data_IF_967918145654
#
_entry.id   IF_967918145654
#
_cell.length_a   1.000
_cell.length_b   1.000
_cell.length_c   1.000
_cell.angle_alpha   90.00
_cell.angle_beta   90.00
_cell.angle_gamma   90.00
#
_symmetry.space_group_name_H-M   'P 1'
#
loop_
_entity.id
_entity.type
_entity.pdbx_description
1 polymer ?
#
# COMPACT_ATOMS: atom_id res chain seq x y z
N UNK A 1 -2.02 15.05 -1.73
CA UNK A 1 -3.50 13.66 -2.12
C UNK A 1 -3.75 13.89 -0.19
N UNK A 2 -3.14 14.11 0.23
CA UNK A 2 -3.30 13.82 1.49
C UNK A 2 -4.66 14.49 2.11
N UNK A 3 -4.94 16.08 1.41
CA UNK A 3 -5.98 16.76 1.68
C UNK A 3 -7.43 16.36 1.39
N UNK A 4 -7.10 14.98 0.52
CA UNK A 4 -7.97 14.79 -0.55
C UNK A 4 -8.64 13.35 0.38
N UNK A 5 -7.96 12.79 0.80
CA UNK A 5 -8.03 11.82 1.84
C UNK A 5 -8.61 12.14 3.27
N UNK A 6 -8.32 13.16 3.98
CA UNK A 6 -8.99 13.81 4.86
C UNK A 6 -10.06 14.47 4.31
N UNK A 7 -10.80 15.14 3.19
CA UNK A 7 -11.91 14.81 3.17
C UNK A 7 -12.91 13.79 2.99
N UNK A 8 -12.35 13.06 2.34
CA UNK A 8 -12.54 11.61 2.02
C UNK A 8 -12.96 11.24 3.82
N UNK A 9 -12.64 10.96 4.49
CA UNK A 9 -11.86 10.63 6.00
C UNK A 9 -13.28 11.78 6.88
N UNK A 10 -13.64 12.80 6.38
CA UNK A 10 -14.79 13.50 7.04
C UNK A 10 -16.28 13.36 6.50
N UNK A 11 -16.25 13.10 5.35
CA UNK A 11 -17.33 13.79 4.27
C UNK A 11 -17.98 12.27 4.01
N UNK A 12 -17.15 11.13 3.39
CA UNK A 12 -17.62 10.11 2.60
C UNK A 12 -17.44 8.91 3.10
N UNK A 13 -17.30 8.51 4.34
CA UNK A 13 -16.38 7.21 5.08
C UNK A 13 -17.44 6.68 5.44
N UNK A 14 -18.32 5.60 5.81
CA UNK A 14 -19.41 5.05 6.26
C UNK A 14 -18.71 4.11 7.53
N UNK A 15 -19.77 4.32 8.15
CA UNK A 15 -19.04 3.78 10.33
C UNK A 15 -18.74 2.37 10.02
N UNK A 16 -18.55 1.59 9.11
CA UNK A 16 -17.77 0.25 9.00
C UNK A 16 -16.58 0.17 7.93
N UNK A 17 -16.63 1.05 7.97
CA UNK A 17 -15.06 1.42 6.82
C UNK A 17 -13.90 1.93 7.84
N UNK A 18 -12.69 1.14 6.89
CA UNK A 18 -11.40 2.03 7.93
C UNK A 18 -11.28 3.08 6.87
N UNK A 19 -9.88 3.83 7.68
CA UNK A 19 -9.69 5.32 6.87
C UNK A 19 -9.14 5.00 5.71
N UNK A 20 -9.85 5.81 4.76
CA UNK A 20 -9.28 5.87 3.43
C UNK A 20 -7.49 6.11 3.29
N UNK A 21 -7.76 4.83 1.98
CA UNK A 21 -6.03 4.84 1.73
C UNK A 21 -5.66 5.46 0.63
N UNK A 22 -4.16 6.08 0.81
CA UNK A 22 -3.80 6.60 -0.46
C UNK A 22 -2.78 5.18 -1.25
N UNK A 23 -2.97 5.14 -2.30
CA UNK A 23 -2.13 4.80 -3.16
C UNK A 23 -1.34 5.02 -4.29
N UNK A 24 -0.32 5.08 -4.55
CA UNK A 24 0.69 5.91 -5.96
C UNK A 24 1.34 4.52 -6.79
N UNK A 25 1.07 4.94 -8.05
CA UNK A 25 1.75 3.45 -8.65
C UNK A 25 2.72 4.39 -9.69
N UNK A 26 4.09 4.41 -9.58
CA UNK A 26 4.72 4.52 -10.62
C UNK A 26 5.30 3.87 -11.21
N UNK A 27 5.96 4.43 -12.55
CA UNK A 27 6.08 3.67 -13.75
C UNK A 27 7.40 3.05 -14.05
N UNK A 28 8.61 2.89 -12.88
CA UNK A 28 9.86 2.88 -12.70
C UNK A 28 10.22 2.82 -11.17
N UNK A 29 11.21 2.27 -10.39
CA UNK A 29 12.17 1.75 -9.67
C UNK A 29 12.69 3.66 -9.74
N UNK A 30 13.10 4.69 -8.83
CA UNK A 30 13.59 5.14 -7.98
C UNK A 30 13.43 5.24 -6.92
N UNK A 31 13.54 4.39 -6.38
CA UNK A 31 13.17 3.59 -4.54
C UNK A 31 13.90 5.29 -3.81
N UNK A 32 14.96 5.48 -3.98
CA UNK A 32 15.54 6.53 -3.28
C UNK A 32 14.62 8.02 -3.35
N UNK A 33 14.03 7.99 -4.30
CA UNK A 33 13.17 9.23 -4.49
C UNK A 33 11.86 9.32 -4.09
N UNK A 34 11.30 7.57 -3.44
CA UNK A 34 10.25 7.66 -2.56
C UNK A 34 10.63 7.41 -1.79
N UNK A 35 11.50 7.41 -1.08
CA UNK A 35 12.17 7.27 0.23
C UNK A 35 11.84 8.82 0.69
N UNK A 36 12.25 9.24 0.25
CA UNK A 36 12.70 11.05 0.25
C UNK A 36 11.66 11.62 0.98
N UNK A 37 10.42 10.65 0.25
CA UNK A 37 8.83 11.40 0.54
C UNK A 37 8.15 11.47 1.49
N UNK A 38 8.29 10.39 2.45
CA UNK A 38 8.45 9.95 3.79
C UNK A 38 6.38 9.75 3.68
N UNK A 39 5.80 9.51 2.77
CA UNK A 39 4.61 9.11 2.32
C UNK A 39 3.98 8.10 2.92
N UNK A 40 5.07 7.24 3.59
CA UNK A 40 4.13 5.96 4.37
C UNK A 40 3.49 6.54 5.88
N UNK A 41 4.33 7.73 6.30
CA UNK A 41 3.74 8.31 7.78
C UNK A 41 2.05 8.79 7.44
N UNK A 42 1.77 9.44 6.67
CA UNK A 42 0.56 10.38 6.17
C UNK A 42 -0.20 9.01 5.60
N UNK A 43 -0.37 7.36 5.61
CA UNK A 43 -1.52 6.46 5.14
C UNK A 43 -1.53 6.54 3.79
N UNK A 44 -0.13 6.85 2.60
CA UNK A 44 -0.01 7.16 1.60
C UNK A 44 1.63 5.97 1.16
N UNK A 45 0.57 4.64 0.68
CA UNK A 45 1.68 3.79 -0.21
C UNK A 45 1.75 3.85 -1.51
N UNK A 46 3.53 4.28 -1.44
CA UNK A 46 3.85 3.97 -3.01
C UNK A 46 4.02 2.82 -3.54
N UNK A 47 3.74 2.12 -4.41
CA UNK A 47 4.76 1.41 -5.47
C UNK A 47 4.42 1.10 -7.17
N UNK A 48 5.46 0.51 -7.38
CA UNK A 48 5.62 0.39 -8.98
C UNK A 48 4.34 -0.06 -9.48
N UNK A 49 3.78 0.71 -10.83
CA UNK A 49 2.88 -0.36 -11.38
C UNK A 49 3.45 -1.14 -12.85
N UNK A 50 2.70 -2.64 -12.71
CA UNK A 50 3.22 -3.44 -13.94
C UNK A 50 2.51 -3.48 -14.48
N UNK A 51 2.49 -3.57 -15.95
CA UNK A 51 1.58 -2.99 -17.07
C UNK A 51 1.47 -4.78 -17.65
N UNK A 52 2.11 -6.00 -17.25
CA UNK A 52 1.85 -7.38 -17.69
C UNK A 52 1.85 -7.58 -16.40
N UNK A 53 0.44 -8.84 -16.13
CA UNK A 53 0.46 -9.68 -15.20
C UNK A 53 1.71 -10.82 -14.89
N UNK A 54 2.53 -10.78 -13.84
CA UNK A 54 3.46 -11.67 -13.92
C UNK A 54 2.99 -13.33 -13.98
N UNK A 55 4.24 -14.17 -14.26
CA UNK A 55 3.75 -15.36 -14.45
C UNK A 55 3.16 -15.93 -13.13
N UNK A 56 2.26 -16.83 -13.24
CA UNK A 56 0.98 -17.83 -12.41
C UNK A 56 1.98 -18.12 -11.39
N UNK A 57 3.83 -18.34 -11.52
CA UNK A 57 4.15 -19.63 -10.74
C UNK A 57 4.64 -17.90 -9.84
N UNK A 58 5.22 -17.26 -9.92
CA UNK A 58 5.76 -15.34 -9.35
C UNK A 58 4.86 -15.23 -8.68
N UNK A 59 3.15 -14.60 -9.36
CA UNK A 59 2.41 -14.42 -8.73
C UNK A 59 2.24 -14.70 -6.93
N UNK A 60 1.57 -16.54 -7.22
CA UNK A 60 1.27 -17.20 -6.49
C UNK A 60 2.32 -17.14 -5.31
N UNK A 61 3.68 -17.22 -5.72
CA UNK A 61 4.87 -17.46 -4.72
C UNK A 61 4.98 -15.63 -4.07
N UNK A 62 4.97 -14.94 -4.73
CA UNK A 62 4.84 -13.29 -4.23
C UNK A 62 3.60 -13.43 -2.99
N UNK A 63 2.50 -13.69 -3.07
CA UNK A 63 0.95 -13.64 -2.50
C UNK A 63 1.65 -14.54 -1.40
N UNK A 64 2.01 -15.60 -1.42
CA UNK A 64 2.07 -16.31 -0.42
C UNK A 64 2.99 -15.89 0.85
N UNK A 65 4.71 -15.49 0.34
CA UNK A 65 5.57 -14.71 0.73
C UNK A 65 4.74 -13.30 1.99
N UNK A 66 3.76 -12.30 0.87
CA UNK A 66 2.97 -11.69 1.94
C UNK A 66 2.15 -11.64 2.79
N UNK A 67 1.53 -13.02 2.59
CA UNK A 67 0.29 -13.38 3.75
C UNK A 67 0.88 -14.22 4.91
N UNK A 68 2.56 -14.39 4.87
CA UNK A 68 3.06 -15.29 6.09
C UNK A 68 4.17 -14.13 6.31
N UNK A 69 4.55 -13.11 6.00
CA UNK A 69 5.10 -11.77 6.70
C UNK A 69 4.07 -10.61 6.75
N UNK A 70 2.63 -10.95 6.81
CA UNK A 70 1.87 -10.36 7.58
C UNK A 70 0.99 -11.15 8.78
N UNK A 71 1.15 -12.49 8.64
CA UNK A 71 0.86 -13.29 9.77
C UNK A 71 2.06 -12.84 11.08
N UNK A 72 3.12 -13.02 10.76
CA UNK A 72 4.23 -12.88 11.58
C UNK A 72 4.28 -11.53 12.07
N UNK A 73 3.59 -10.63 11.63
CA UNK A 73 3.83 -8.81 11.78
C UNK A 73 2.26 -9.12 12.67
N UNK A 74 1.48 -10.11 12.57
CA UNK A 74 -0.08 -9.93 13.25
C UNK A 74 0.89 -10.41 15.16
N UNK A 75 1.63 -11.68 14.86
CA UNK A 75 1.94 -12.77 15.84
C UNK A 75 2.97 -12.08 16.99
N UNK A 76 4.34 -10.95 16.00
CA UNK A 76 4.82 -10.13 16.63
C UNK A 76 4.02 -8.67 17.33
N UNK A 77 2.68 -8.79 17.18
CA UNK A 77 2.32 -7.10 18.00
C UNK A 77 1.72 -7.44 19.22
N UNK A 78 2.49 -6.55 20.28
CA UNK A 78 2.17 -7.01 21.77
C UNK A 78 0.33 -6.96 21.60
#
# INVERSE_FOLDING_TARGET
>A
MELYLRWLAKHEQEPDELPPLGIILCAGKKQEQIELLELDKSGIHVAEYLTVLPSRETLQAKLHQSIETARLRLQNKP
#
